data_IF_990552131369
#
_entry.id   IF_990552131369
#
_cell.length_a   1.000
_cell.length_b   1.000
_cell.length_c   1.000
_cell.angle_alpha   90.00
_cell.angle_beta   90.00
_cell.angle_gamma   90.00
#
_symmetry.space_group_name_H-M   'P 1'
#
loop_
_entity.id
_entity.type
_entity.pdbx_description
1 polymer ?
#
# COMPACT_ATOMS: atom_id res chain seq x y z
N UNK A 1 -17.66 25.54 -12.42
CA UNK A 1 -15.87 25.64 -11.86
C UNK A 1 -15.77 24.52 -10.92
N UNK A 2 -14.11 24.05 -11.39
CA UNK A 2 -14.10 22.74 -10.91
C UNK A 2 -13.48 23.56 -9.19
N UNK A 3 -14.18 23.18 -8.07
CA UNK A 3 -13.42 23.35 -6.68
C UNK A 3 -12.15 23.00 -6.52
N UNK A 4 -11.73 23.11 -6.39
CA UNK A 4 -9.91 23.07 -6.14
C UNK A 4 -9.61 23.44 -4.77
N UNK A 5 -9.45 22.48 -4.33
CA UNK A 5 -9.79 22.52 -2.72
C UNK A 5 -8.34 22.15 -2.28
N UNK A 6 -7.84 22.80 -0.96
CA UNK A 6 -6.76 22.12 -0.31
C UNK A 6 -6.88 20.86 0.50
N UNK A 7 -5.97 19.44 0.27
CA UNK A 7 -6.45 18.86 2.04
C UNK A 7 -4.60 18.27 2.80
N UNK A 8 -4.74 17.93 3.43
CA UNK A 8 -3.97 17.80 4.78
C UNK A 8 -4.58 16.27 5.36
N UNK A 9 -3.53 14.96 5.25
CA UNK A 9 -3.58 14.17 5.72
C UNK A 9 -2.96 14.15 6.78
N UNK A 10 -2.63 14.40 8.07
CA UNK A 10 -1.49 13.78 8.91
C UNK A 10 -1.72 12.65 10.00
N UNK A 11 -0.48 11.55 9.88
CA UNK A 11 -0.16 10.63 10.82
C UNK A 11 0.79 10.57 11.59
N UNK A 12 0.83 10.42 12.94
CA UNK A 12 1.53 9.63 13.60
C UNK A 12 1.69 8.93 13.86
N UNK A 13 3.15 7.80 13.77
CA UNK A 13 3.32 6.83 14.35
C UNK A 13 4.75 6.09 14.80
N UNK A 14 4.64 5.17 15.16
CA UNK A 14 5.68 4.65 15.19
C UNK A 14 6.33 3.65 14.68
N UNK A 15 7.71 3.43 13.77
CA UNK A 15 8.02 2.67 13.13
C UNK A 15 9.38 1.81 13.54
N UNK A 16 9.15 0.37 12.89
CA UNK A 16 9.81 -0.78 13.29
C UNK A 16 11.63 -0.45 12.75
N UNK A 17 11.73 0.59 12.91
CA UNK A 17 12.70 1.11 12.30
C UNK A 17 14.01 2.21 12.48
N UNK A 18 15.52 2.44 12.30
CA UNK A 18 16.08 3.27 12.67
C UNK A 18 15.41 4.46 11.82
N UNK A 19 15.75 5.99 11.72
CA UNK A 19 15.11 7.04 10.85
C UNK A 19 16.19 6.81 9.65
N UNK A 20 17.23 6.37 9.63
CA UNK A 20 17.93 5.75 8.61
C UNK A 20 17.20 5.17 7.55
N UNK A 21 16.66 3.83 8.47
CA UNK A 21 16.13 2.91 7.52
C UNK A 21 14.73 3.12 6.68
N UNK A 22 14.05 4.07 7.62
CA UNK A 22 12.94 4.34 7.26
C UNK A 22 12.65 5.83 6.13
N UNK A 23 13.42 6.40 6.23
CA UNK A 23 14.99 7.34 4.69
C UNK A 23 14.78 6.23 3.59
N UNK A 24 15.72 5.86 3.81
CA UNK A 24 15.97 4.52 2.85
C UNK A 24 14.93 3.94 2.03
N UNK A 25 13.57 3.66 2.85
CA UNK A 25 12.83 2.72 2.60
C UNK A 25 11.74 3.88 1.76
N UNK A 26 11.56 4.97 2.12
CA UNK A 26 10.63 6.28 1.52
C UNK A 26 11.68 7.06 0.33
N UNK A 27 12.79 6.58 0.14
CA UNK A 27 13.22 7.26 -1.14
C UNK A 27 13.95 6.28 -2.05
N UNK A 28 14.32 5.20 -1.80
CA UNK A 28 14.90 4.07 -2.59
C UNK A 28 13.99 3.17 -2.86
N UNK A 29 13.38 3.03 -1.44
CA UNK A 29 12.63 1.27 -1.17
C UNK A 29 10.99 1.63 -1.13
N UNK A 30 10.92 2.39 -2.55
CA UNK A 30 8.94 2.41 -2.23
C UNK A 30 8.50 1.09 -2.92
N UNK A 31 8.99 0.69 -4.16
CA UNK A 31 8.66 -0.62 -4.33
C UNK A 31 8.27 -1.45 -2.80
N UNK A 32 9.16 -1.43 -2.29
CA UNK A 32 8.73 -2.47 -0.86
C UNK A 32 7.96 -2.40 -0.09
N UNK A 33 7.01 -1.23 0.09
CA UNK A 33 5.94 -1.09 0.69
C UNK A 33 4.90 -0.29 -0.18
N UNK A 34 5.10 0.50 -1.25
CA UNK A 34 3.83 1.42 -2.08
C UNK A 34 4.00 0.64 -3.56
N UNK A 35 4.20 1.47 -4.57
CA UNK A 35 4.42 0.90 -5.74
C UNK A 35 5.86 1.90 -5.87
N UNK A 36 6.36 1.59 -7.63
CA UNK A 36 7.63 2.17 -8.00
C UNK A 36 7.12 3.20 -8.35
N UNK A 37 8.20 4.22 -7.86
CA UNK A 37 8.01 5.92 -8.46
C UNK A 37 8.67 6.11 -9.43
N UNK A 38 9.68 5.72 -9.71
CA UNK A 38 10.69 5.70 -10.75
C UNK A 38 9.68 6.60 -11.91
N UNK A 39 8.72 6.42 -12.33
CA UNK A 39 7.82 7.05 -13.70
C UNK A 39 7.51 8.46 -13.53
N UNK A 40 7.16 8.77 -11.78
CA UNK A 40 6.80 10.42 -11.35
C UNK A 40 7.62 10.85 -10.19
N UNK A 41 8.56 11.61 -11.21
CA UNK A 41 9.79 12.43 -10.10
C UNK A 41 9.58 13.33 -9.37
N UNK A 42 9.64 13.38 -8.64
CA UNK A 42 8.96 14.44 -7.42
C UNK A 42 10.59 15.46 -7.20
N UNK A 43 10.03 16.85 -6.64
CA UNK A 43 11.48 17.53 -6.55
C UNK A 43 11.54 17.13 -4.88
N UNK A 44 12.59 16.83 -4.08
CA UNK A 44 12.94 17.06 -2.36
C UNK A 44 13.01 18.69 -2.21
N UNK A 45 12.24 18.99 -1.87
CA UNK A 45 12.30 20.82 -1.37
C UNK A 45 12.97 21.21 -0.02
N UNK A 46 12.95 19.82 0.89
CA UNK A 46 13.95 19.31 2.17
C UNK A 46 14.13 18.20 1.83
N UNK A 47 15.21 18.07 2.30
CA UNK A 47 16.26 16.76 2.50
C UNK A 47 17.14 16.96 3.56
N UNK A 48 16.92 16.89 4.68
CA UNK A 48 18.04 16.27 6.06
C UNK A 48 18.03 15.48 6.30
N UNK A 49 19.31 14.51 6.19
CA UNK A 49 18.94 13.33 6.75
C UNK A 49 19.75 12.94 7.80
N UNK A 50 18.78 12.26 8.61
CA UNK A 50 18.03 10.97 8.51
C UNK A 50 16.48 11.63 8.95
N UNK A 51 16.32 13.21 8.70
CA UNK A 51 15.53 13.56 10.40
C UNK A 51 14.22 14.23 9.49
N UNK A 52 14.59 15.05 8.24
CA UNK A 52 13.15 15.70 7.42
C UNK A 52 13.51 15.30 6.23
N UNK A 53 12.48 14.79 5.14
CA UNK A 53 12.53 14.61 4.08
C UNK A 53 10.77 15.37 3.43
N UNK A 54 10.65 16.33 2.54
CA UNK A 54 10.03 16.42 1.83
C UNK A 54 9.87 16.44 0.56
N UNK A 55 8.85 15.42 -0.26
CA UNK A 55 8.98 15.41 -1.78
C UNK A 55 7.82 15.73 -2.14
N UNK A 56 7.98 16.96 -3.54
CA UNK A 56 6.56 17.22 -4.18
C UNK A 56 6.66 16.96 -5.52
N UNK A 57 5.51 16.39 -6.00
CA UNK A 57 4.88 16.56 -7.77
C UNK A 57 3.94 17.67 -7.96
N UNK A 58 4.12 18.52 -8.74
CA UNK A 58 3.71 19.16 -9.66
C UNK A 58 2.67 18.51 -10.59
N UNK A 59 1.89 19.46 -11.02
CA UNK A 59 0.72 18.73 -12.15
C UNK A 59 0.08 20.13 -12.91
N UNK A 60 -0.33 19.78 -14.03
CA UNK A 60 -1.39 20.80 -14.58
C UNK A 60 -2.15 21.94 -13.57
N UNK A 61 -2.20 22.73 -14.05
CA UNK A 61 -3.66 24.12 -12.91
C UNK A 61 -3.41 23.88 -11.74
N UNK A 62 -1.69 23.88 -11.53
CA UNK A 62 -1.57 24.11 -9.97
C UNK A 62 -1.87 22.95 -9.02
N UNK A 63 -2.03 21.93 -9.56
CA UNK A 63 -2.30 20.66 -8.28
C UNK A 63 -0.89 20.34 -8.34
N UNK A 64 -0.90 20.21 -7.07
CA UNK A 64 0.70 19.24 -6.64
C UNK A 64 0.00 18.11 -5.71
N UNK A 65 0.93 17.32 -5.18
CA UNK A 65 1.03 16.14 -4.11
C UNK A 65 2.18 16.32 -3.43
N UNK A 66 2.25 16.61 -2.24
CA UNK A 66 3.42 16.85 -1.11
C UNK A 66 3.49 15.84 0.35
N UNK A 67 4.33 15.32 0.09
CA UNK A 67 4.31 14.32 1.09
C UNK A 67 5.76 14.56 2.12
N UNK A 68 5.28 14.75 3.20
CA UNK A 68 6.56 15.48 4.32
C UNK A 68 6.85 14.35 5.30
N UNK A 69 8.06 13.98 5.80
CA UNK A 69 8.43 12.76 6.80
C UNK A 69 9.48 13.94 7.73
N UNK A 70 8.91 13.84 8.81
CA UNK A 70 9.86 14.18 10.31
C UNK A 70 10.00 12.66 11.54
N UNK A 71 11.15 12.35 11.01
CA UNK A 71 12.27 11.41 11.72
C UNK A 71 12.32 11.13 12.93
N UNK A 72 11.86 10.97 13.70
CA UNK A 72 12.41 11.20 14.82
C UNK A 72 13.24 9.48 15.86
N UNK A 73 14.48 9.48 16.18
CA UNK A 73 14.75 8.12 17.01
C UNK A 73 14.04 8.17 18.38
N UNK A 74 13.82 6.40 18.40
CA UNK A 74 13.07 6.18 19.45
C UNK A 74 14.04 4.74 19.89
N UNK A 75 13.83 4.65 21.12
CA UNK A 75 14.29 3.58 22.07
C UNK A 75 14.13 1.99 21.25
N UNK A 76 15.15 1.38 21.56
CA UNK A 76 15.26 0.20 20.38
C UNK A 76 15.12 -0.35 18.71
N UNK A 77 16.25 0.83 18.33
CA UNK A 77 16.31 1.13 16.79
C UNK A 77 14.79 1.45 16.06
N UNK A 78 14.12 2.00 16.58
CA UNK A 78 12.41 2.64 15.88
C UNK A 78 12.72 4.09 15.97
N UNK A 79 11.78 4.53 15.29
CA UNK A 79 11.82 5.37 14.62
C UNK A 79 10.09 6.54 15.05
N UNK A 80 9.68 7.61 15.62
CA UNK A 80 8.77 8.08 15.25
C UNK A 80 8.43 8.37 13.94
N UNK A 81 7.84 8.61 13.32
CA UNK A 81 7.21 9.19 12.11
C UNK A 81 6.12 10.51 12.34
N UNK A 82 6.39 11.66 12.00
CA UNK A 82 4.87 12.40 11.50
C UNK A 82 4.91 12.64 10.10
N UNK A 83 3.96 12.31 9.79
CA UNK A 83 3.71 12.05 8.24
C UNK A 83 2.77 12.96 7.88
N UNK A 84 2.63 14.04 6.76
CA UNK A 84 1.88 14.64 6.69
C UNK A 84 1.89 14.36 4.69
N UNK A 85 0.33 14.35 4.47
CA UNK A 85 0.30 14.06 2.73
C UNK A 85 -0.84 15.23 2.93
N UNK A 86 -0.35 16.17 1.98
CA UNK A 86 -1.03 17.65 1.23
C UNK A 86 -1.08 17.76 -0.43
N UNK A 87 -1.84 18.66 -0.78
CA UNK A 87 -2.03 18.56 -2.19
C UNK A 87 -3.51 19.10 -2.55
N UNK A 88 -3.67 19.03 -3.70
CA UNK A 88 -4.61 19.77 -4.21
C UNK A 88 -5.85 18.81 -4.72
N UNK A 89 -7.05 18.69 -4.12
CA UNK A 89 -7.98 17.88 -4.98
C UNK A 89 -9.29 18.42 -5.72
N UNK A 90 -9.15 18.02 -6.75
CA UNK A 90 -10.29 18.77 -7.89
C UNK A 90 -11.21 17.81 -7.88
N UNK A 91 -12.74 18.60 -7.35
CA UNK A 91 -13.78 17.84 -7.78
C UNK A 91 -14.28 16.67 -6.12
N UNK A 92 -15.37 16.57 -5.93
CA UNK A 92 -15.72 15.88 -4.87
C UNK A 92 -14.96 15.23 -3.95
N UNK A 93 -14.46 16.58 -3.21
CA UNK A 93 -13.06 16.34 -2.32
C UNK A 93 -13.43 15.22 -0.87
N UNK A 94 -14.83 15.49 -0.75
CA UNK A 94 -14.61 14.57 0.36
C UNK A 94 -14.27 12.64 0.38
N UNK A 95 -14.94 12.78 -1.11
CA UNK A 95 -14.89 11.21 -1.20
C UNK A 95 -12.79 10.85 -1.92
N UNK A 96 -12.19 11.78 -2.65
CA UNK A 96 -11.51 11.93 -2.89
C UNK A 96 -10.53 11.79 -1.57
N UNK A 97 -10.60 12.75 -0.54
CA UNK A 97 -10.08 12.84 1.10
C UNK A 97 -9.99 11.83 1.58
N UNK A 98 -11.35 11.12 2.20
CA UNK A 98 -11.93 9.83 2.49
C UNK A 98 -10.69 8.67 1.97
N UNK A 99 -10.50 8.80 0.65
CA UNK A 99 -9.94 7.48 -0.04
C UNK A 99 -8.31 7.60 0.42
N UNK A 100 -8.28 8.73 0.07
CA UNK A 100 -6.69 9.20 0.21
C UNK A 100 -5.84 8.60 1.77
N UNK A 101 -6.60 9.53 3.30
CA UNK A 101 -6.79 8.97 4.08
C UNK A 101 -6.64 7.49 4.56
N UNK A 102 -7.49 6.77 3.94
CA UNK A 102 -7.88 4.92 4.34
C UNK A 102 -6.42 4.75 3.57
N UNK A 103 -6.10 4.90 2.15
CA UNK A 103 -4.90 4.66 1.45
C UNK A 103 -3.55 4.48 2.47
N UNK A 104 -3.50 6.21 2.88
CA UNK A 104 -2.16 6.40 3.95
C UNK A 104 -1.72 5.51 5.27
N UNK A 105 -3.32 5.47 5.79
CA UNK A 105 -2.99 4.44 6.50
C UNK A 105 -2.57 2.92 6.11
N UNK A 106 -2.87 2.58 5.41
CA UNK A 106 -2.31 0.93 4.54
C UNK A 106 -1.81 1.04 4.50
N UNK A 107 -0.50 1.98 3.31
CA UNK A 107 0.54 2.39 3.16
C UNK A 107 1.63 2.58 4.44
N UNK A 108 1.47 3.12 5.16
CA UNK A 108 2.45 3.38 6.58
C UNK A 108 2.07 1.70 7.15
N UNK A 109 0.72 1.39 7.63
CA UNK A 109 1.15 0.10 8.10
C UNK A 109 2.00 -0.93 7.28
N UNK A 110 2.09 -0.63 6.08
CA UNK A 110 3.01 -1.77 4.68
C UNK A 110 4.18 -1.61 5.13
N UNK A 111 4.55 0.04 5.36
CA UNK A 111 5.93 0.35 5.76
C UNK A 111 6.71 -0.50 7.01
N UNK A 112 5.32 -0.02 7.72
CA UNK A 112 5.87 -0.96 8.98
C UNK A 112 5.97 -2.86 9.25
N UNK A 113 5.73 -2.88 7.91
CA UNK A 113 5.82 -4.71 7.83
C UNK A 113 6.87 -5.36 7.20
N UNK A 114 7.03 -4.13 6.64
CA UNK A 114 8.45 -4.26 5.26
C UNK A 114 9.59 -3.60 6.61
N UNK A 115 9.63 -2.61 7.20
CA UNK A 115 10.53 -2.36 8.37
C UNK A 115 11.02 -3.70 9.74
N UNK A 116 9.96 -4.19 9.64
CA UNK A 116 9.86 -5.28 10.47
C UNK A 116 10.28 -6.56 9.98
N UNK A 117 9.85 -7.08 9.06
CA UNK A 117 10.10 -8.45 8.30
C UNK A 117 10.92 -8.93 7.35
N UNK A 118 10.98 -7.45 6.59
CA UNK A 118 11.54 -7.59 5.10
C UNK A 118 13.18 -6.38 5.22
N UNK A 119 12.74 -5.60 6.10
CA UNK A 119 13.91 -4.59 5.72
C UNK A 119 15.32 -5.02 4.93
N UNK A 120 15.67 -4.28 4.15
CA UNK A 120 16.94 -4.54 3.05
C UNK A 120 16.63 -5.62 2.06
N UNK A 121 15.93 -6.40 2.16
CA UNK A 121 15.34 -7.27 1.02
C UNK A 121 15.22 -7.12 -0.60
N UNK A 122 15.68 -7.32 -1.40
CA UNK A 122 15.03 -7.12 -2.70
C UNK A 122 13.67 -7.62 -2.96
N UNK A 123 13.01 -6.74 -3.71
CA UNK A 123 11.16 -6.81 -4.06
C UNK A 123 11.33 -7.30 -5.43
N UNK A 124 10.41 -7.73 -5.61
CA UNK A 124 9.93 -7.68 -6.63
C UNK A 124 8.09 -7.07 -6.57
N UNK A 125 7.84 -6.37 -7.24
CA UNK A 125 6.78 -5.52 -7.01
C UNK A 125 5.56 -5.86 -8.32
N UNK A 126 4.22 -6.22 -8.35
CA UNK A 126 3.51 -6.82 -9.13
C UNK A 126 2.32 -6.12 -8.90
N UNK A 127 1.36 -5.19 -9.48
CA UNK A 127 0.17 -4.68 -9.81
C UNK A 127 -0.46 -5.68 -10.61
N UNK A 128 -1.79 -5.83 -10.02
CA UNK A 128 -2.92 -6.87 -10.66
C UNK A 128 -4.50 -5.99 -9.89
N UNK A 129 -4.88 -5.86 -11.32
CA UNK A 129 -6.06 -5.15 -11.18
C UNK A 129 -7.19 -6.69 -11.61
N UNK A 130 -8.46 -6.60 -10.82
CA UNK A 130 -9.44 -7.47 -11.08
C UNK A 130 -10.17 -7.21 -12.11
N UNK A 131 -11.03 -8.38 -13.10
CA UNK A 131 -11.50 -7.41 -13.88
C UNK A 131 -12.45 -6.33 -13.67
N UNK A 132 -13.48 -5.73 -14.64
CA UNK A 132 -14.07 -4.75 -14.75
C UNK A 132 -15.74 -5.15 -13.84
N UNK A 133 -16.13 -6.65 -14.09
CA UNK A 133 -16.85 -7.56 -12.58
C UNK A 133 -16.58 -7.06 -11.04
N UNK A 134 -15.65 -7.17 -10.92
CA UNK A 134 -15.18 -6.82 -9.53
C UNK A 134 -15.88 -5.25 -9.11
N UNK A 135 -16.24 -4.19 -9.82
CA UNK A 135 -16.29 -2.79 -9.94
C UNK A 135 -18.27 -3.72 -8.92
N UNK A 136 -18.75 -4.15 -8.33
CA UNK A 136 -20.13 -4.11 -7.77
C UNK A 136 -19.60 -3.44 -6.03
N UNK A 137 -20.78 -3.60 -5.46
CA UNK A 137 -20.88 -2.94 -4.34
C UNK A 137 -20.11 -3.51 -2.90
N UNK A 138 -20.22 -4.77 -3.82
CA UNK A 138 -20.23 -6.67 -3.14
C UNK A 138 -18.59 -6.60 -3.03
N UNK A 139 -17.88 -6.50 -3.99
CA UNK A 139 -16.84 -6.83 -4.72
C UNK A 139 -15.49 -7.22 -3.94
N UNK A 140 -15.17 -6.28 -3.13
CA UNK A 140 -14.50 -6.45 -1.77
C UNK A 140 -14.90 -8.00 -0.93
N UNK A 141 -16.01 -7.97 -0.65
CA UNK A 141 -16.42 -8.59 0.04
C UNK A 141 -16.72 -10.33 -0.82
N UNK A 142 -16.96 -10.39 -2.04
CA UNK A 142 -16.91 -11.36 -2.40
C UNK A 142 -14.94 -12.20 -2.65
N UNK A 143 -14.20 -11.05 -2.55
CA UNK A 143 -12.79 -11.44 -2.55
C UNK A 143 -11.93 -12.49 -1.23
N UNK A 144 -12.98 -11.25 -0.63
CA UNK A 144 -12.32 -12.10 1.02
C UNK A 144 -12.77 -13.54 1.26
N UNK A 145 -13.91 -13.82 0.67
CA UNK A 145 -14.73 -14.63 0.81
C UNK A 145 -14.26 -16.03 -0.09
N UNK A 146 -13.81 -15.67 -0.88
CA UNK A 146 -13.04 -16.67 -2.37
C UNK A 146 -11.66 -17.28 -1.78
N UNK A 147 -11.11 -15.41 -0.16
CA UNK A 147 -9.92 -16.52 -0.57
C UNK A 147 -9.92 -17.56 1.28
N UNK A 148 -11.26 -17.19 1.79
CA UNK A 148 -11.78 -17.75 2.86
C UNK A 148 -11.29 -16.95 3.93
N UNK A 149 -11.01 -15.70 4.16
CA UNK A 149 -10.51 -14.61 4.97
C UNK A 149 -11.61 -13.83 5.81
N UNK A 150 -12.82 -14.30 4.82
CA UNK A 150 -13.88 -12.86 5.09
C UNK A 150 -14.67 -13.16 7.18
N UNK A 151 -14.37 -14.17 8.02
CA UNK A 151 -14.49 -13.73 8.96
C UNK A 151 -13.00 -13.74 9.89
N UNK A 152 -11.68 -13.59 8.79
CA UNK A 152 -10.80 -13.47 9.87
C UNK A 152 -10.14 -12.26 10.31
N UNK A 153 -9.81 -12.57 11.84
CA UNK A 153 -9.29 -11.43 11.98
C UNK A 153 -8.39 -10.53 12.04
N UNK A 154 -7.73 -9.43 12.42
CA UNK A 154 -6.20 -9.06 11.86
C UNK A 154 -5.25 -9.77 12.94
N UNK A 155 -4.16 -10.24 12.78
CA UNK A 155 -3.58 -11.37 13.64
C UNK A 155 -3.82 -12.70 13.14
N UNK A 156 -4.79 -13.24 12.71
CA UNK A 156 -5.24 -14.50 12.31
C UNK A 156 -3.99 -15.46 11.66
N UNK A 157 -3.76 -16.49 11.87
CA UNK A 157 -3.30 -17.04 10.84
C UNK A 157 -3.97 -17.68 9.82
N UNK A 158 -3.43 -17.77 8.84
CA UNK A 158 -4.43 -18.28 7.39
C UNK A 158 -2.72 -19.21 6.85
N UNK A 159 -4.46 -20.81 6.13
CA UNK A 159 -3.65 -21.29 5.44
C UNK A 159 -4.44 -21.60 4.04
N UNK A 160 -3.69 -20.99 3.03
CA UNK A 160 -5.16 -20.78 1.83
C UNK A 160 -4.46 -21.58 0.87
N UNK A 161 -5.08 -22.45 0.12
CA UNK A 161 -4.67 -23.42 -1.00
C UNK A 161 -5.90 -22.65 -2.33
N UNK A 162 -4.95 -21.47 -3.18
CA UNK A 162 -5.78 -21.17 -4.24
C UNK A 162 -5.68 -21.77 -5.43
N UNK A 163 -6.45 -22.25 -6.09
CA UNK A 163 -6.25 -22.17 -8.15
C UNK A 163 -5.52 -21.64 -8.68
N UNK A 164 -4.60 -22.37 -9.13
CA UNK A 164 -3.90 -21.57 -9.93
C UNK A 164 -2.49 -20.58 -9.02
N UNK A 165 -2.95 -19.92 -8.19
CA UNK A 165 -1.73 -19.22 -7.21
C UNK A 165 -1.01 -20.36 -6.47
N UNK A 166 -1.10 -21.48 -6.15
CA UNK A 166 -0.60 -22.68 -5.06
C UNK A 166 -1.15 -21.92 -3.59
N UNK A 167 -0.05 -22.50 -2.76
CA UNK A 167 -0.33 -22.23 -1.04
C UNK A 167 0.23 -21.21 -0.69
N UNK A 168 -0.66 -20.27 0.55
CA UNK A 168 -0.05 -19.65 0.99
C UNK A 168 -0.22 -19.99 2.47
N UNK A 169 0.66 -19.62 3.51
CA UNK A 169 0.72 -19.90 4.87
C UNK A 169 1.14 -18.32 5.64
N UNK A 170 0.43 -17.87 6.45
CA UNK A 170 0.97 -16.61 6.72
C UNK A 170 -0.35 -16.04 7.97
N UNK A 171 -0.07 -14.73 7.64
CA UNK A 171 -1.00 -14.06 8.64
C UNK A 171 -1.96 -12.63 8.17
N UNK A 172 -3.11 -12.79 8.67
CA UNK A 172 -3.60 -11.32 7.78
C UNK A 172 -2.96 -10.33 9.29
N UNK A 173 -2.30 -9.61 8.16
CA UNK A 173 -1.65 -8.01 9.39
C UNK A 173 -2.36 -6.96 9.17
N UNK A 174 -3.37 -7.31 8.32
CA UNK A 174 -4.32 -5.94 8.93
C UNK A 174 -5.80 -6.27 7.93
N UNK A 175 -7.02 -5.63 8.15
CA UNK A 175 -8.47 -6.46 7.71
C UNK A 175 -9.42 -4.96 8.34
N UNK A 176 -9.37 -4.87 7.37
CA UNK A 176 -10.50 -3.67 7.34
C UNK A 176 -12.03 -3.80 6.25
N UNK A 177 -13.13 -3.14 6.25
CA UNK A 177 -13.63 -2.91 5.09
C UNK A 177 -13.62 -2.40 3.41
N UNK A 178 -11.78 -1.94 3.49
CA UNK A 178 -11.26 -1.16 2.65
C UNK A 178 -10.03 -2.10 1.69
N UNK A 179 -9.70 -2.72 2.80
CA UNK A 179 -8.18 -3.57 2.65
C UNK A 179 -8.12 -4.66 3.55
N UNK A 180 -7.07 -5.43 3.03
CA UNK A 180 -6.88 -6.75 3.19
C UNK A 180 -5.19 -7.13 3.52
N UNK A 181 -4.31 -6.72 4.11
CA UNK A 181 -3.30 -7.20 4.02
C UNK A 181 -2.81 -8.92 4.64
N UNK A 182 -2.00 -9.80 3.74
CA UNK A 182 -1.53 -11.17 3.72
C UNK A 182 -0.07 -10.77 3.85
N UNK A 183 0.59 -11.20 5.17
CA UNK A 183 2.15 -11.30 5.16
C UNK A 183 2.77 -12.93 5.10
N UNK A 184 3.50 -13.62 4.69
CA UNK A 184 4.29 -14.74 4.49
C UNK A 184 5.41 -14.52 5.00
N UNK A 185 6.13 -15.52 4.78
CA UNK A 185 7.36 -15.80 5.44
C UNK A 185 8.48 -14.57 4.29
N UNK A 186 7.86 -14.64 3.30
CA UNK A 186 8.62 -13.79 1.88
C UNK A 186 8.17 -13.27 0.92
N UNK A 187 6.71 -12.66 1.36
CA UNK A 187 5.63 -11.58 0.72
C UNK A 187 4.70 -11.31 1.25
N UNK A 188 4.51 -9.81 0.58
CA UNK A 188 3.15 -8.95 1.49
C UNK A 188 2.52 -9.09 0.15
N UNK A 189 1.14 -9.07 0.50
CA UNK A 189 -0.30 -9.55 -0.41
C UNK A 189 -1.20 -8.35 0.00
N UNK A 190 -1.22 -7.11 -0.81
CA UNK A 190 -1.97 -6.00 -0.31
C UNK A 190 -3.18 -5.72 -1.27
N UNK A 191 -4.56 -5.98 -1.05
CA UNK A 191 -5.86 -5.97 -1.30
C UNK A 191 -6.19 -5.26 -1.06
N UNK A 192 -6.84 -4.38 -2.32
CA UNK A 192 -7.70 -2.86 -2.39
C UNK A 192 -9.13 -3.11 -2.68
N UNK A 193 -9.93 -2.81 -1.97
CA UNK A 193 -11.71 -2.68 -2.35
C UNK A 193 -11.72 -1.69 -2.83
N UNK A 194 -11.34 -1.14 -3.63
CA UNK A 194 -11.29 -0.01 -4.50
C UNK A 194 -12.84 -0.18 -5.07
N UNK A 195 -13.70 -0.76 -5.28
CA UNK A 195 -15.22 -0.48 -5.89
C UNK A 195 -16.20 -0.14 -4.80
N UNK A 196 -15.42 0.85 -3.89
CA UNK A 196 -15.92 1.26 -3.04
C UNK A 196 -15.74 3.09 -3.45
N UNK A 197 -14.85 3.33 -4.27
CA UNK A 197 -14.38 4.26 -4.78
C UNK A 197 -15.00 4.26 -6.09
N UNK A 198 -15.60 3.52 -7.02
CA UNK A 198 -15.92 3.39 -7.79
C UNK A 198 -14.79 2.77 -9.14
N UNK A 199 -13.64 1.94 -8.42
CA UNK A 199 -12.54 1.20 -9.60
C UNK A 199 -12.78 0.15 -9.03
N UNK A 200 -12.21 -1.33 -10.05
CA UNK A 200 -11.31 -2.16 -9.79
C UNK A 200 -11.51 -2.38 -8.70
N UNK A 201 -11.43 -3.80 -7.95
CA UNK A 201 -10.44 -4.40 -6.58
C UNK A 201 -9.27 -4.47 -7.44
N UNK A 202 -8.02 -4.15 -6.74
CA UNK A 202 -6.56 -4.47 -6.96
C UNK A 202 -6.24 -5.37 -5.80
N UNK A 203 -5.07 -5.72 -6.47
CA UNK A 203 -4.02 -6.05 -5.32
C UNK A 203 -2.84 -5.92 -5.71
N UNK A 204 -1.49 -5.92 -4.75
CA UNK A 204 -0.53 -5.83 -5.21
C UNK A 204 0.41 -7.35 -4.57
N UNK A 205 1.41 -7.09 -5.05
CA UNK A 205 2.59 -8.45 -4.51
C UNK A 205 3.55 -8.02 -4.12
N UNK A 206 4.46 -7.77 -3.20
CA UNK A 206 6.00 -7.68 -2.85
C UNK A 206 6.20 -8.50 -2.45
N UNK A 207 6.94 -9.45 -3.41
CA UNK A 207 7.96 -10.57 -3.14
C UNK A 207 9.68 -10.00 -2.98
N UNK A 208 9.94 -10.69 -1.50
CA UNK A 208 10.91 -10.75 -0.85
C UNK A 208 11.67 -11.87 -0.96
N UNK A 209 11.56 -13.23 -1.63
CA UNK A 209 11.71 -14.51 -2.41
C UNK A 209 13.52 -14.57 -2.77
N UNK A 210 13.60 -13.32 -3.22
CA UNK A 210 14.60 -13.44 -4.32
C UNK A 210 14.93 -14.21 -5.45
N UNK A 211 13.32 -14.59 -5.78
CA UNK A 211 12.96 -15.54 -6.99
C UNK A 211 11.81 -14.73 -7.91
N UNK A 212 11.39 -13.80 -7.07
CA UNK A 212 10.02 -13.39 -7.49
C UNK A 212 10.05 -13.18 -8.92
N UNK A 213 8.89 -13.65 -9.90
CA UNK A 213 8.82 -13.48 -11.03
C UNK A 213 7.33 -12.18 -11.50
N UNK A 214 6.98 -10.64 -12.00
CA UNK A 214 6.09 -9.92 -11.96
C UNK A 214 5.32 -10.69 -12.66
N UNK A 215 5.39 -11.13 -14.18
CA UNK A 215 4.80 -12.05 -15.08
C UNK A 215 3.68 -12.81 -14.53
N UNK A 216 4.87 -13.99 -14.17
CA UNK A 216 3.93 -15.58 -13.96
C UNK A 216 3.20 -15.16 -12.33
N UNK A 217 3.37 -14.06 -11.60
CA UNK A 217 2.03 -13.77 -10.20
C UNK A 217 1.43 -13.13 -11.23
N UNK A 218 1.59 -12.27 -11.69
CA UNK A 218 0.46 -11.30 -12.49
C UNK A 218 -0.37 -12.37 -13.02
N UNK A 219 -0.05 -13.50 -14.09
CA UNK A 219 -0.41 -14.48 -14.77
C UNK A 219 -1.93 -15.47 -13.58
N UNK A 220 -0.88 -15.51 -12.78
CA UNK A 220 -1.61 -16.79 -11.45
C UNK A 220 -2.39 -16.02 -10.56
N UNK A 221 -2.50 -14.72 -10.38
CA UNK A 221 -3.72 -13.98 -9.70
C UNK A 221 -4.56 -13.23 -10.32
N UNK A 222 -4.20 -13.12 -11.83
CA UNK A 222 -5.15 -12.33 -12.68
C UNK A 222 -6.45 -13.61 -12.67
N UNK A 223 -5.69 -14.75 -13.19
CA UNK A 223 -6.81 -16.36 -13.27
C UNK A 223 -7.45 -16.51 -11.76
N UNK A 224 -7.30 -16.47 -10.84
CA UNK A 224 -7.47 -16.69 -9.62
C UNK A 224 -8.95 -15.42 -9.47
N UNK A 225 -8.56 -14.24 -10.23
CA UNK A 225 -9.53 -12.68 -9.73
C UNK A 225 -10.66 -12.98 -11.02
N UNK A 226 -10.24 -13.75 -11.86
CA UNK A 226 -11.00 -13.39 -13.33
C UNK A 226 -11.97 -14.84 -13.03
N UNK A 227 -11.78 -15.96 -11.99
CA UNK A 227 -12.90 -16.85 -11.65
C UNK A 227 -13.45 -16.86 -10.60
N UNK A 228 -12.90 -15.57 -9.62
CA UNK A 228 -13.69 -14.94 -8.40
C UNK A 228 -14.38 -13.66 -8.89
N UNK A 229 -15.04 -13.11 -9.82
CA UNK A 229 -15.49 -12.55 -10.73
C UNK A 229 -15.98 -12.85 -12.01
N UNK A 230 -16.10 -14.04 -12.21
CA UNK A 230 -16.75 -14.74 -13.25
C UNK A 230 -18.08 -14.36 -13.62
#
# INVERSE_FOLDING_TARGET
MTDKREFEIVVDTELPGTPERVWEAVTSGTPAWMFPTDQWPDVKTVQEYPGHLVSRMDGPDGWFNQLEHVLEPLDGGRARLHYVHSGIFADNWDEQYDGASKHTGFYLHTLGQYLQYFDGKPVVFTDIQSPAASQTPDGFERLKKALGVDAAEQGAAVELELDGVGRLSGEVDFSNENFLGLRTSDAMYRFFGRNAFGAPVGMTVHDFSGSGDSAATAEAWGGFLAKVYA
#
